data_IF_410671573021
#
_entry.id   IF_410671573021
#
_cell.length_a   1.000
_cell.length_b   1.000
_cell.length_c   1.000
_cell.angle_alpha   90.00
_cell.angle_beta   90.00
_cell.angle_gamma   90.00
#
_symmetry.space_group_name_H-M   'P 1'
#
loop_
_entity.id
_entity.type
_entity.pdbx_description
1 polymer ?
#
# COMPACT_ATOMS: atom_id res chain seq x y z
N UNK A 1 -3.42 14.39 0.89
CA UNK A 1 -3.04 14.32 -0.69
C UNK A 1 -2.27 15.91 -0.59
N UNK A 2 -1.37 15.98 -0.20
CA UNK A 2 -0.08 17.24 -0.16
C UNK A 2 1.39 16.73 -0.83
N UNK A 3 1.41 17.75 -1.45
CA UNK A 3 3.07 17.66 -2.42
C UNK A 3 4.17 16.73 -1.89
N UNK A 4 5.32 16.35 -2.41
CA UNK A 4 6.61 15.69 -1.41
C UNK A 4 6.85 16.40 -0.61
N UNK A 5 7.40 17.94 -1.57
CA UNK A 5 7.99 18.76 -0.52
C UNK A 5 7.13 19.38 0.90
N UNK A 6 5.48 19.54 0.97
CA UNK A 6 5.24 19.85 1.83
C UNK A 6 5.04 18.61 2.82
N UNK A 7 5.22 17.54 2.68
CA UNK A 7 5.54 15.95 3.07
C UNK A 7 6.85 16.04 4.56
N UNK A 8 7.65 16.27 3.26
CA UNK A 8 9.00 16.34 3.67
C UNK A 8 9.56 17.33 4.97
N UNK A 9 8.37 18.36 4.61
CA UNK A 9 8.53 19.74 5.54
C UNK A 9 7.67 18.87 6.80
N UNK A 10 7.10 18.00 7.02
CA UNK A 10 6.30 17.19 8.31
C UNK A 10 4.55 17.09 7.37
N UNK A 11 4.39 16.11 8.57
CA UNK A 11 2.84 15.36 8.06
C UNK A 11 2.52 14.70 8.92
N UNK A 12 1.10 14.35 9.23
CA UNK A 12 0.61 13.86 10.45
C UNK A 12 1.03 12.34 10.25
N UNK A 13 0.81 11.91 11.40
CA UNK A 13 1.85 10.75 11.77
C UNK A 13 1.17 9.43 11.24
N UNK A 14 1.43 8.70 10.74
CA UNK A 14 0.64 7.25 9.76
C UNK A 14 0.06 7.60 9.03
N UNK A 15 0.25 8.89 7.93
CA UNK A 15 -0.25 8.84 7.08
C UNK A 15 0.15 8.35 5.63
N UNK A 16 -0.65 7.95 4.83
CA UNK A 16 -0.11 7.69 3.39
C UNK A 16 -0.18 8.74 2.44
N UNK A 17 0.96 9.18 1.49
CA UNK A 17 0.66 9.91 0.61
C UNK A 17 0.38 9.93 -1.02
N UNK A 18 -0.14 10.67 -1.32
CA UNK A 18 -0.58 10.73 -3.02
C UNK A 18 -0.59 12.55 -3.31
N UNK A 19 0.01 12.53 -4.42
CA UNK A 19 0.32 14.12 -4.30
C UNK A 19 -0.87 14.46 -5.54
N UNK A 20 -1.71 15.52 -4.79
CA UNK A 20 -3.19 15.94 -5.24
C UNK A 20 -2.79 16.18 -7.17
N UNK A 21 -1.55 16.60 -7.38
CA UNK A 21 -1.44 16.90 -8.32
C UNK A 21 -0.26 16.26 -9.28
N UNK A 22 -0.05 14.88 -9.15
CA UNK A 22 0.11 13.96 -9.58
C UNK A 22 -0.32 13.19 -10.98
N UNK A 23 -0.48 13.40 -12.19
CA UNK A 23 -1.37 12.95 -13.38
C UNK A 23 -1.63 11.66 -13.01
N UNK A 24 -1.18 10.48 -12.01
CA UNK A 24 -1.31 9.90 -12.04
C UNK A 24 -2.32 9.59 -10.55
N UNK A 25 -3.17 10.65 -9.61
CA UNK A 25 -3.85 10.70 -8.78
C UNK A 25 -4.89 9.55 -8.76
N UNK A 26 -5.65 9.48 -10.03
CA UNK A 26 -7.09 9.08 -10.04
C UNK A 26 -6.55 7.15 -9.69
N UNK A 27 -5.73 6.99 -10.26
CA UNK A 27 -4.96 5.66 -10.15
C UNK A 27 -4.59 4.99 -9.34
N UNK A 28 -3.68 6.12 -8.53
CA UNK A 28 -2.97 5.90 -6.90
C UNK A 28 -4.40 5.93 -6.09
N UNK A 29 -5.34 6.37 -6.77
CA UNK A 29 -6.22 6.46 -5.35
C UNK A 29 -6.99 5.62 -5.18
N UNK A 30 -7.40 4.84 -6.87
CA UNK A 30 -8.04 3.56 -7.33
C UNK A 30 -7.40 2.72 -6.31
N UNK A 31 -6.58 2.67 -5.84
CA UNK A 31 -5.61 0.94 -5.00
C UNK A 31 -6.01 1.40 -3.36
N UNK A 32 -6.91 2.47 -3.00
CA UNK A 32 -6.97 2.43 -1.55
C UNK A 32 -8.31 1.42 -1.44
N UNK A 33 -8.23 0.53 -0.42
CA UNK A 33 -9.56 -0.18 0.21
C UNK A 33 -10.29 0.42 0.68
N UNK A 34 -11.09 -0.20 -0.91
CA UNK A 34 -12.82 0.83 -0.29
C UNK A 34 -13.47 0.26 0.74
N UNK A 35 -13.03 -0.93 2.00
CA UNK A 35 -14.04 -1.50 2.83
C UNK A 35 -14.02 -0.84 3.87
N UNK A 36 -12.49 0.51 3.84
CA UNK A 36 -11.66 1.14 4.75
C UNK A 36 -12.50 2.19 5.14
N UNK A 37 -12.67 3.13 6.06
CA UNK A 37 -12.78 4.69 6.06
C UNK A 37 -11.64 5.37 5.72
N UNK A 38 -11.88 6.44 5.04
CA UNK A 38 -10.71 6.99 4.68
C UNK A 38 -10.64 8.41 5.16
N UNK A 39 -9.35 8.98 5.53
CA UNK A 39 -9.50 10.60 6.50
C UNK A 39 -8.48 11.03 5.36
N UNK A 40 -9.14 12.22 4.76
CA UNK A 40 -8.26 12.66 3.60
C UNK A 40 -7.83 14.50 4.26
N UNK A 41 -6.45 14.88 4.38
CA UNK A 41 -5.92 16.20 4.64
C UNK A 41 -4.66 16.44 3.16
N UNK A 42 -5.02 18.09 3.34
CA UNK A 42 -3.94 18.85 2.59
C UNK A 42 -3.24 19.53 3.26
N UNK A 43 -2.92 20.75 3.05
CA UNK A 43 -2.57 22.07 3.54
C UNK A 43 -3.75 22.90 4.45
N UNK A 44 -4.59 22.77 3.93
CA UNK A 44 -5.80 24.39 4.58
C UNK A 44 -6.98 23.25 4.14
N UNK A 45 -7.14 22.24 3.52
CA UNK A 45 -8.55 21.46 3.24
C UNK A 45 -9.27 21.25 1.71
N UNK A 46 -8.92 22.86 0.88
CA UNK A 46 -9.53 22.94 -0.17
C UNK A 46 -8.98 21.48 -1.35
N UNK A 47 -7.69 21.23 -1.52
CA UNK A 47 -7.69 19.90 -1.88
C UNK A 47 -8.22 18.54 -1.67
N UNK A 48 -7.95 18.46 -0.39
CA UNK A 48 -8.42 17.01 -0.05
C UNK A 48 -9.81 17.26 0.09
N UNK A 49 -10.70 17.93 -0.06
CA UNK A 49 -11.89 18.38 -0.42
C UNK A 49 -12.48 17.42 -1.63
N UNK A 50 -11.56 18.24 -2.87
CA UNK A 50 -11.70 17.22 -4.06
C UNK A 50 -11.05 16.18 -4.03
N UNK A 51 -10.21 15.79 -3.57
CA UNK A 51 -9.71 14.45 -3.41
C UNK A 51 -10.69 13.28 -3.02
N UNK A 52 -11.38 14.09 -1.60
CA UNK A 52 -12.53 13.34 -0.95
C UNK A 52 -13.78 12.55 -2.40
N UNK A 53 -14.55 13.77 -3.53
CA UNK A 53 -14.91 14.00 -4.14
C UNK A 53 -14.51 12.31 -5.11
N UNK A 54 -13.34 13.00 -5.57
CA UNK A 54 -13.08 11.76 -6.75
C UNK A 54 -12.89 10.37 -5.81
N UNK A 55 -12.48 10.09 -4.25
CA UNK A 55 -12.27 8.86 -3.53
C UNK A 55 -13.72 8.69 -3.58
N UNK A 56 -14.90 9.05 -3.54
CA UNK A 56 -16.20 8.44 -3.58
C UNK A 56 -16.67 8.20 -4.99
N UNK A 57 -15.96 8.89 -6.05
CA UNK A 57 -16.49 8.51 -7.44
C UNK A 57 -16.06 7.13 -7.80
N UNK A 58 -14.69 6.61 -7.31
CA UNK A 58 -14.24 5.65 -7.22
C UNK A 58 -14.38 4.34 -6.34
N UNK A 59 -15.76 4.70 -6.03
CA UNK A 59 -16.60 3.89 -5.25
C UNK A 59 -15.82 3.17 -3.71
N UNK A 60 -15.27 4.51 -2.80
CA UNK A 60 -15.30 4.54 -1.55
C UNK A 60 -16.08 4.47 -0.89
N UNK A 61 -16.23 4.03 0.36
CA UNK A 61 -17.83 3.53 0.85
C UNK A 61 -17.68 4.91 2.02
N UNK A 62 -16.50 5.25 2.70
CA UNK A 62 -16.63 6.35 3.72
C UNK A 62 -15.25 7.25 3.28
N UNK A 63 -15.33 8.32 3.40
CA UNK A 63 -14.67 9.53 3.11
C UNK A 63 -14.94 10.69 4.05
N UNK A 64 -13.64 10.91 4.82
CA UNK A 64 -13.53 11.95 5.95
C UNK A 64 -13.16 13.27 5.58
N UNK A 65 -13.13 14.75 4.98
CA UNK A 65 -11.75 15.55 4.87
C UNK A 65 -11.92 16.03 6.03
N UNK A 66 -10.66 16.10 6.30
CA UNK A 66 -9.94 17.23 7.72
C UNK A 66 -9.99 18.50 7.37
N UNK A 67 -11.09 19.37 7.29
CA UNK A 67 -11.77 20.68 6.93
C UNK A 67 -9.87 21.68 6.99
N UNK A 68 -9.66 21.99 8.01
CA UNK A 68 -8.47 22.46 8.36
C UNK A 68 -7.10 21.93 7.72
N UNK A 69 -7.08 21.03 7.72
CA UNK A 69 -5.80 20.16 6.91
C UNK A 69 -4.63 20.07 7.84
N UNK A 70 -3.30 19.97 7.18
CA UNK A 70 -2.04 20.40 8.20
C UNK A 70 -1.76 21.55 9.18
N UNK A 71 -2.25 22.41 8.69
CA UNK A 71 -2.11 23.82 9.52
C UNK A 71 -2.98 24.10 10.34
N UNK A 72 -3.99 23.80 10.81
CA UNK A 72 -5.13 23.26 11.76
C UNK A 72 -4.60 22.45 12.57
N UNK A 73 -4.28 21.22 11.99
CA UNK A 73 -3.92 20.11 12.72
C UNK A 73 -2.83 20.56 13.58
N UNK A 74 -1.66 20.80 13.30
CA UNK A 74 -0.25 21.39 13.79
C UNK A 74 -0.54 22.54 14.65
N UNK A 75 -1.26 23.54 14.70
CA UNK A 75 -1.52 24.65 15.59
C UNK A 75 -2.43 24.24 16.61
N UNK A 76 -3.12 23.11 16.79
CA UNK A 76 -3.93 22.19 17.96
C UNK A 76 -2.74 21.89 18.31
N UNK A 77 -1.01 21.25 17.96
CA UNK A 77 -0.92 20.70 18.67
C UNK A 77 -0.38 19.28 18.19
N UNK A 78 -1.22 18.98 17.49
CA UNK A 78 -1.50 17.37 17.21
C UNK A 78 -0.20 16.62 17.05
N UNK A 79 -0.44 15.51 16.94
CA UNK A 79 1.11 14.89 16.77
C UNK A 79 1.20 15.15 15.67
N UNK A 80 2.91 15.45 14.89
CA UNK A 80 2.93 15.44 13.51
C UNK A 80 4.51 15.06 13.80
N UNK A 81 4.67 14.37 12.49
CA UNK A 81 6.46 13.82 11.77
C UNK A 81 6.93 14.96 11.36
N UNK A 82 8.68 15.10 11.32
CA UNK A 82 9.38 15.87 10.58
C UNK A 82 10.37 15.19 10.07
N UNK A 83 10.32 14.68 8.62
CA UNK A 83 11.46 13.52 8.17
C UNK A 83 12.10 14.02 7.36
N UNK A 84 13.13 14.47 7.58
CA UNK A 84 14.44 15.25 6.58
C UNK A 84 14.95 13.96 5.94
N UNK A 85 14.21 12.72 5.57
CA UNK A 85 14.39 11.70 4.60
C UNK A 85 14.09 12.02 3.21
N UNK A 86 14.60 11.99 2.12
CA UNK A 86 14.17 12.17 0.51
C UNK A 86 13.74 10.71 0.61
N UNK A 87 12.27 10.44 0.31
CA UNK A 87 10.96 9.68 -0.66
C UNK A 87 12.20 9.37 -1.79
N UNK A 88 12.79 8.42 -2.14
CA UNK A 88 13.24 7.71 -3.40
C UNK A 88 12.55 6.87 -3.71
N UNK A 89 12.03 6.45 -4.78
CA UNK A 89 11.15 5.31 -5.35
C UNK A 89 11.83 4.69 -6.57
N UNK A 90 12.72 4.24 -6.57
CA UNK A 90 13.30 3.24 -7.71
C UNK A 90 12.89 1.64 -7.64
N UNK A 91 12.12 1.06 -8.93
CA UNK A 91 11.31 0.15 -8.53
C UNK A 91 11.50 -0.56 -9.89
N UNK A 92 12.25 -2.46 -9.63
CA UNK A 92 12.07 -3.12 -10.85
C UNK A 92 10.84 -3.50 -11.59
N UNK A 93 10.68 -3.28 -12.43
CA UNK A 93 9.83 -3.93 -13.72
C UNK A 93 9.57 -4.92 -13.90
N UNK A 94 8.59 -5.77 -13.86
CA UNK A 94 8.37 -7.37 -14.27
C UNK A 94 7.51 -7.23 -15.45
N UNK A 95 8.25 -8.48 -16.30
CA UNK A 95 7.19 -8.80 -17.00
C UNK A 95 5.94 -9.99 -16.12
N UNK A 96 5.18 -10.58 -16.78
CA UNK A 96 4.03 -11.84 -16.45
C UNK A 96 4.83 -12.95 -16.81
N UNK A 97 5.93 -12.89 -17.54
CA UNK A 97 7.07 -14.45 -17.59
C UNK A 97 7.46 -14.60 -17.06
N UNK A 98 8.14 -13.31 -16.27
CA UNK A 98 9.25 -13.45 -15.26
C UNK A 98 8.58 -13.86 -13.99
N UNK A 99 7.43 -13.16 -13.47
CA UNK A 99 6.89 -13.88 -12.54
C UNK A 99 6.05 -15.34 -12.52
N UNK A 100 5.76 -15.64 -13.30
CA UNK A 100 5.29 -16.51 -13.96
C UNK A 100 6.01 -18.32 -13.57
N UNK A 101 7.98 -17.75 -14.15
CA UNK A 101 8.77 -18.27 -13.55
C UNK A 101 9.34 -18.47 -12.29
N UNK A 102 8.82 -17.43 -11.67
CA UNK A 102 9.21 -17.73 -10.23
C UNK A 102 8.24 -18.14 -9.46
N UNK A 103 6.60 -18.43 -9.87
CA UNK A 103 5.92 -19.04 -9.18
C UNK A 103 6.56 -20.72 -10.01
N UNK A 104 7.06 -20.65 -11.01
CA UNK A 104 7.08 -22.06 -11.18
C UNK A 104 8.26 -22.80 -10.88
N UNK A 105 9.33 -22.14 -10.16
CA UNK A 105 10.36 -22.64 -10.08
C UNK A 105 10.77 -22.84 -8.35
N UNK A 106 9.41 -22.18 -7.71
CA UNK A 106 9.27 -22.16 -6.62
C UNK A 106 8.57 -22.71 -5.73
N UNK A 107 8.84 -24.05 -4.78
CA UNK A 107 7.21 -24.28 -4.52
C UNK A 107 6.40 -23.19 -3.65
N UNK A 108 6.84 -22.72 -2.75
CA UNK A 108 5.81 -22.06 -2.03
C UNK A 108 6.25 -20.32 -2.30
N UNK A 109 5.45 -19.38 -2.84
CA UNK A 109 5.67 -17.75 -3.37
C UNK A 109 4.47 -17.16 -2.71
N UNK A 110 5.14 -15.68 -2.34
CA UNK A 110 4.31 -14.95 -1.60
C UNK A 110 4.81 -13.78 -2.86
N UNK A 111 3.52 -13.54 -3.52
CA UNK A 111 3.50 -11.94 -3.92
C UNK A 111 2.66 -11.10 -3.32
N UNK A 112 3.70 -9.88 -3.11
CA UNK A 112 3.08 -8.83 -2.68
C UNK A 112 2.89 -7.90 -3.41
N UNK A 113 1.53 -7.33 -3.80
CA UNK A 113 1.62 -6.17 -4.48
C UNK A 113 1.45 -4.78 -3.54
N UNK A 114 2.13 -4.01 -3.53
CA UNK A 114 2.46 -2.79 -2.80
C UNK A 114 3.10 -1.74 -3.13
N UNK A 115 2.57 -0.19 -2.95
CA UNK A 115 3.81 0.97 -3.55
C UNK A 115 4.17 1.31 -2.30
N UNK A 116 5.30 2.40 -2.41
CA UNK A 116 6.14 2.80 -1.33
C UNK A 116 5.47 4.45 -0.69
N UNK A 117 4.64 4.61 -0.84
CA UNK A 117 3.84 5.24 -0.46
C UNK A 117 2.52 5.24 0.11
N UNK A 118 2.07 3.80 0.32
CA UNK A 118 0.98 2.97 0.66
C UNK A 118 1.18 2.61 2.23
N UNK A 119 0.76 3.49 3.40
CA UNK A 119 1.12 2.99 4.65
C UNK A 119 1.10 1.87 5.17
N UNK A 120 -0.16 0.71 5.18
CA UNK A 120 -0.22 -0.30 5.59
C UNK A 120 0.67 -0.54 4.63
N UNK A 121 1.22 -1.19 3.47
CA UNK A 121 2.41 -1.55 3.03
C UNK A 121 3.32 -1.05 3.58
N UNK A 122 3.86 0.09 4.42
CA UNK A 122 5.30 0.65 5.05
C UNK A 122 5.09 -0.46 6.59
N UNK A 123 3.92 -0.69 7.02
CA UNK A 123 3.78 -1.65 8.40
C UNK A 123 3.97 -3.08 7.94
N UNK A 124 3.80 -3.32 6.28
CA UNK A 124 4.11 -5.23 6.43
C UNK A 124 5.71 -5.25 5.99
N UNK A 125 5.97 -4.14 5.69
CA UNK A 125 7.67 -4.96 5.75
C UNK A 125 8.80 -5.42 6.58
N UNK A 126 8.34 -5.04 7.96
CA UNK A 126 8.79 -5.68 9.37
C UNK A 126 8.32 -7.39 8.77
N UNK A 127 7.02 -7.28 8.90
CA UNK A 127 6.40 -8.37 9.24
C UNK A 127 7.15 -9.36 7.92
N UNK A 128 7.37 -8.96 6.76
CA UNK A 128 7.64 -9.69 5.88
C UNK A 128 9.35 -9.79 5.76
N UNK A 129 9.82 -8.95 6.87
CA UNK A 129 11.62 -9.58 6.45
C UNK A 129 11.44 -10.31 8.00
N UNK A 130 11.08 -10.53 9.05
CA UNK A 130 10.62 -11.90 9.95
C UNK A 130 10.21 -13.09 9.26
N UNK A 131 9.09 -12.62 8.21
CA UNK A 131 8.46 -13.83 7.85
C UNK A 131 10.07 -14.69 6.33
N UNK A 132 10.54 -13.78 6.35
CA UNK A 132 11.73 -14.46 5.22
C UNK A 132 13.13 -14.82 5.94
N UNK A 133 12.81 -14.61 7.72
CA UNK A 133 13.83 -15.10 8.09
C UNK A 133 13.27 -16.39 8.65
N UNK A 134 12.00 -16.82 9.08
CA UNK A 134 11.26 -17.48 10.18
C UNK A 134 11.14 -18.95 8.92
N UNK A 135 11.17 -18.70 7.80
CA UNK A 135 10.30 -19.62 6.60
C UNK A 135 11.03 -19.24 5.53
N UNK A 136 12.59 -19.12 5.17
CA UNK A 136 13.17 -19.10 4.32
C UNK A 136 12.67 -20.15 2.74
N UNK A 137 12.15 -21.09 2.84
CA UNK A 137 11.17 -21.95 2.49
C UNK A 137 10.30 -21.00 1.17
N UNK A 138 9.64 -19.70 1.42
CA UNK A 138 8.75 -19.35 1.00
C UNK A 138 9.63 -18.25 0.14
N UNK A 139 9.19 -18.11 -1.01
CA UNK A 139 9.83 -17.24 -2.01
C UNK A 139 9.02 -15.79 -1.86
N UNK A 140 9.40 -15.24 -0.89
CA UNK A 140 8.63 -13.48 -0.97
C UNK A 140 9.02 -12.47 -2.10
N UNK A 141 8.20 -12.04 -2.91
CA UNK A 141 8.79 -11.44 -4.19
C UNK A 141 7.79 -10.14 -3.80
N UNK A 142 8.32 -9.12 -3.80
CA UNK A 142 7.35 -7.53 -3.49
C UNK A 142 7.76 -6.69 -4.81
N UNK A 143 6.20 -6.61 -5.19
CA UNK A 143 5.79 -5.60 -6.07
C UNK A 143 5.29 -4.50 -6.21
N UNK A 144 6.00 -3.14 -6.59
CA UNK A 144 5.74 -2.13 -6.58
C UNK A 144 4.59 -1.54 -8.13
N UNK A 145 3.58 -1.64 -7.81
CA UNK A 145 2.25 -1.03 -8.22
C UNK A 145 2.53 0.27 -9.38
N UNK A 146 3.50 0.79 -8.86
CA UNK A 146 3.64 2.22 -9.75
C UNK A 146 4.45 1.83 -11.06
N UNK A 147 4.93 0.84 -10.59
CA UNK A 147 6.46 0.19 -12.12
C UNK A 147 5.63 -1.21 -12.92
N UNK A 148 4.45 -1.25 -12.07
CA UNK A 148 4.10 -2.60 -12.33
C UNK A 148 2.62 -2.74 -12.70
N UNK A 149 1.65 -1.67 -13.47
CA UNK A 149 0.17 -1.15 -13.21
C UNK A 149 -0.31 -2.26 -14.10
N UNK A 150 0.63 -3.36 -15.19
CA UNK A 150 0.00 -4.13 -15.72
C UNK A 150 -0.31 -5.44 -15.29
N UNK A 151 0.82 -5.85 -14.23
CA UNK A 151 0.33 -6.88 -13.55
C UNK A 151 -0.84 -7.15 -12.64
N UNK A 152 -1.23 -5.05 -11.89
CA UNK A 152 -2.37 -5.58 -11.24
C UNK A 152 -3.23 -5.53 -12.12
N UNK A 153 -3.93 -5.32 -13.04
CA UNK A 153 -4.96 -6.24 -14.03
C UNK A 153 -4.73 -7.65 -14.17
N UNK A 154 -3.71 -8.18 -14.90
CA UNK A 154 -3.15 -9.67 -15.20
C UNK A 154 -3.47 -10.54 -13.94
N UNK A 155 -3.35 -10.03 -12.34
CA UNK A 155 -3.59 -10.49 -11.10
C UNK A 155 -4.74 -10.29 -10.77
N UNK A 156 -5.61 -9.11 -10.57
CA UNK A 156 -7.10 -8.54 -10.56
C UNK A 156 -6.90 -8.26 -9.32
N UNK A 157 -5.76 -7.74 -8.85
CA UNK A 157 -5.61 -6.89 -8.14
C UNK A 157 -6.28 -5.22 -7.88
N UNK A 158 -7.19 -5.24 -6.87
CA UNK A 158 -7.55 -4.32 -6.83
C UNK A 158 -7.38 -2.94 -5.90
N UNK A 159 -6.84 -3.55 -4.90
CA UNK A 159 -6.08 -2.56 -3.93
C UNK A 159 -5.00 -3.04 -3.17
N UNK A 160 -4.14 -2.34 -2.46
CA UNK A 160 -2.74 -2.42 -1.94
C UNK A 160 -2.73 -2.00 -0.42
N UNK A 161 -1.69 -2.79 0.91
CA UNK A 161 -1.48 -4.37 -0.29
C UNK A 161 -2.44 -5.52 -0.64
N UNK A 162 -1.69 -6.44 -1.18
CA UNK A 162 -2.68 -7.18 -1.01
C UNK A 162 -1.59 -8.79 -1.84
N UNK A 163 -1.60 -9.84 -1.06
CA UNK A 163 -0.68 -10.55 -0.84
C UNK A 163 -1.36 -12.33 -1.66
N UNK A 164 -0.41 -12.50 -2.10
CA UNK A 164 -1.16 -14.01 -3.01
C UNK A 164 -0.07 -15.10 -2.81
N UNK A 165 -0.61 -16.17 -2.19
CA UNK A 165 0.19 -17.28 -1.95
C UNK A 165 0.22 -18.47 -2.87
N UNK A 166 1.00 -18.43 -3.68
CA UNK A 166 0.92 -19.98 -4.63
C UNK A 166 1.97 -21.16 -3.54
N UNK A 167 1.37 -22.63 -3.89
CA UNK A 167 1.94 -23.59 -3.53
C UNK A 167 1.81 -24.56 -4.46
N UNK A 168 3.32 -24.74 -5.35
CA UNK A 168 3.33 -25.66 -6.22
C UNK A 168 1.97 -25.15 -7.12
N UNK A 169 2.93 -24.02 -7.66
CA UNK A 169 2.35 -23.38 -9.18
C UNK A 169 0.38 -22.60 -8.92
N UNK A 170 0.44 -23.30 -7.93
CA UNK A 170 -1.70 -23.30 -7.67
C UNK A 170 -1.23 -22.08 -6.81
N UNK A 171 -2.47 -20.69 -6.91
CA UNK A 171 -2.76 -20.15 -5.83
C UNK A 171 -3.80 -20.45 -4.78
N UNK A 172 -3.59 -20.73 -3.45
CA UNK A 172 -4.00 -21.30 -2.59
C UNK A 172 -4.91 -20.40 -1.63
N UNK A 173 -4.09 -19.08 -1.58
CA UNK A 173 -4.90 -18.14 -0.72
C UNK A 173 -4.52 -16.89 -1.36
N UNK A 174 -5.15 -15.61 -0.88
CA UNK A 174 -5.43 -14.40 -0.97
C UNK A 174 -5.41 -13.40 0.35
N UNK A 175 -4.77 -11.87 0.69
CA UNK A 175 -5.32 -11.35 1.59
C UNK A 175 -5.30 -9.60 1.21
N UNK A 176 -5.98 -8.45 1.55
CA UNK A 176 -5.61 -7.51 1.27
C UNK A 176 -5.69 -6.83 2.34
N UNK A 177 -5.10 -5.97 2.56
CA UNK A 177 -4.81 -4.77 3.47
C UNK A 177 -3.86 -5.85 4.12
N UNK A 178 -3.38 -4.95 5.43
CA UNK A 178 -2.28 -5.29 6.44
C UNK A 178 -2.65 -6.55 7.09
N UNK A 179 -1.77 -7.31 7.58
CA UNK A 179 -1.81 -8.50 7.71
C UNK A 179 -0.63 -8.85 9.13
N UNK A 180 -0.94 -9.33 10.48
CA UNK A 180 -0.23 -9.53 11.36
C UNK A 180 1.00 -10.76 11.11
N UNK A 181 1.79 -10.72 11.64
CA UNK A 181 2.95 -12.46 11.13
C UNK A 181 1.79 -13.58 11.83
N UNK A 182 1.55 -13.51 12.93
CA UNK A 182 0.87 -14.32 13.38
C UNK A 182 0.18 -14.91 12.25
N UNK A 183 -1.17 -13.76 11.91
CA UNK A 183 -2.33 -14.64 10.97
C UNK A 183 -1.67 -14.72 9.51
N UNK A 184 -0.61 -14.48 8.91
CA UNK A 184 -0.03 -14.73 7.89
C UNK A 184 0.81 -15.85 7.84
N UNK A 185 1.47 -16.58 9.04
CA UNK A 185 2.07 -17.57 9.02
C UNK A 185 0.96 -18.89 9.10
N UNK A 186 -0.54 -18.61 9.40
CA UNK A 186 -1.57 -19.16 9.73
C UNK A 186 -2.27 -19.63 8.18
N UNK A 187 -2.20 -18.14 7.56
CA UNK A 187 -2.90 -18.21 6.16
C UNK A 187 -1.87 -18.76 5.39
N UNK A 188 -0.81 -18.86 5.27
CA UNK A 188 0.23 -19.76 5.12
C UNK A 188 0.31 -20.93 4.98
N UNK A 189 0.56 -21.58 6.33
CA UNK A 189 0.40 -22.85 6.55
C UNK A 189 -0.40 -23.67 7.30
N UNK A 190 -1.83 -23.33 7.21
CA UNK A 190 -2.45 -24.08 8.26
C UNK A 190 -2.00 -24.67 9.81
N UNK A 191 -1.18 -23.78 10.45
CA UNK A 191 -1.02 -24.33 11.48
C UNK A 191 -2.00 -24.01 12.27
N UNK A 192 -2.73 -24.80 12.52
CA UNK A 192 -3.86 -25.48 13.45
C UNK A 192 -3.47 -24.81 15.35
N UNK A 193 -3.63 -23.96 16.23
CA UNK A 193 -3.79 -23.23 16.98
C UNK A 193 -3.67 -24.36 18.51
#
# INVERSE_FOLDING_TARGET
VRTVDEINNGHIENASFIDFYDENFNEKAAWINKELPVYVYCHAGGRSKKAAEILMDLGQKEVYNISGGFSEWNDNGFKVVNQGKELSFTSKTYSSEEIKNVISQNKNVLLVFKTPWCLPCKKLVPVLNELKELYPQTYVLELNMDANKELAALYNVSSIPTLMYYKNNILTRSHKGFISLNDLTHLLYDIKS
#
